data_IF_242961462926
#
_entry.id   IF_242961462926
#
_cell.length_a   1.000
_cell.length_b   1.000
_cell.length_c   1.000
_cell.angle_alpha   90.00
_cell.angle_beta   90.00
_cell.angle_gamma   90.00
#
_symmetry.space_group_name_H-M   'P 1'
#
loop_
_entity.id
_entity.type
_entity.pdbx_description
1 polymer ?
#
# COMPACT_ATOMS: atom_id res chain seq x y z
N UNK A 1 -22.08 47.06 20.99
CA UNK A 1 -21.14 46.75 21.42
C UNK A 1 -20.35 45.69 20.72
N UNK A 2 -19.48 46.95 19.10
CA UNK A 2 -18.78 45.81 17.98
C UNK A 2 -17.47 45.10 18.36
N UNK A 3 -17.72 44.35 18.83
CA UNK A 3 -16.07 43.37 18.77
C UNK A 3 -15.35 43.32 17.77
N UNK A 4 -14.56 44.45 17.82
CA UNK A 4 -13.37 44.25 16.68
C UNK A 4 -12.55 43.45 17.30
N UNK A 5 -12.48 42.05 16.83
CA UNK A 5 -10.81 41.06 17.02
C UNK A 5 -9.52 41.97 16.65
N UNK A 6 -8.35 42.00 17.59
CA UNK A 6 -7.34 42.59 17.10
C UNK A 6 -6.72 42.07 15.82
N UNK A 7 -6.09 42.60 14.89
CA UNK A 7 -5.89 42.27 13.45
C UNK A 7 -4.55 40.99 14.14
N UNK A 8 -3.98 40.30 14.17
CA UNK A 8 -3.00 39.68 14.93
C UNK A 8 -1.88 40.05 14.12
N UNK A 9 -0.37 40.94 14.69
CA UNK A 9 0.38 41.22 14.37
C UNK A 9 1.44 39.97 13.50
N UNK A 10 1.01 39.52 12.19
CA UNK A 10 1.84 38.73 11.48
C UNK A 10 3.34 38.91 11.81
N UNK A 11 4.17 37.85 12.74
CA UNK A 11 5.43 38.41 12.69
C UNK A 11 6.14 37.57 11.19
N UNK A 12 7.55 38.74 11.07
CA UNK A 12 8.40 38.01 9.61
C UNK A 12 8.58 37.21 9.69
N UNK A 13 8.58 36.02 10.86
CA UNK A 13 8.87 34.57 10.86
C UNK A 13 7.85 33.67 9.74
N UNK A 14 6.68 34.02 10.53
CA UNK A 14 5.69 33.32 10.14
C UNK A 14 5.26 33.94 8.72
N UNK A 15 5.40 35.25 8.03
CA UNK A 15 5.47 34.93 6.78
C UNK A 15 6.35 34.89 6.03
N UNK A 16 7.67 34.44 6.37
CA UNK A 16 8.81 33.38 5.39
C UNK A 16 8.65 32.11 5.66
N UNK A 17 8.29 31.65 7.14
CA UNK A 17 7.97 30.21 7.15
C UNK A 17 7.03 29.98 5.87
N UNK A 18 5.40 31.00 6.32
CA UNK A 18 4.64 30.39 5.28
C UNK A 18 4.55 30.38 3.59
N UNK A 19 5.70 31.64 3.50
CA UNK A 19 6.18 31.17 1.70
C UNK A 19 6.77 30.39 1.49
N UNK A 20 7.66 30.07 2.36
CA UNK A 20 8.72 28.96 2.15
C UNK A 20 7.60 27.18 1.93
N UNK A 21 6.66 27.00 2.91
CA UNK A 21 5.65 25.72 2.68
C UNK A 21 5.26 25.79 1.86
N UNK A 22 4.76 27.35 1.24
CA UNK A 22 3.70 27.18 -0.15
C UNK A 22 4.84 26.56 -1.82
N UNK A 23 5.91 27.40 -1.24
CA UNK A 23 6.62 27.72 -2.57
C UNK A 23 7.17 26.09 -2.54
N UNK A 24 7.48 25.06 -1.53
CA UNK A 24 8.23 23.88 -1.07
C UNK A 24 6.71 23.04 -1.78
N UNK A 25 5.62 23.29 -1.28
CA UNK A 25 4.37 22.47 -1.80
C UNK A 25 4.23 22.92 -4.06
N UNK A 26 4.55 23.98 -3.79
CA UNK A 26 4.21 24.45 -5.46
C UNK A 26 5.44 23.15 -6.32
N UNK A 27 6.24 23.25 -5.43
CA UNK A 27 7.81 22.68 -6.21
C UNK A 27 7.47 21.42 -6.65
N UNK A 28 7.02 21.19 -5.68
CA UNK A 28 6.61 19.32 -5.13
C UNK A 28 5.46 19.06 -6.69
N UNK A 29 4.21 19.54 -6.97
CA UNK A 29 3.69 19.83 -7.72
C UNK A 29 4.03 19.95 -8.80
N UNK A 30 4.68 21.07 -9.08
CA UNK A 30 5.41 21.36 -10.69
C UNK A 30 6.17 20.09 -10.85
N UNK A 31 7.18 19.73 -9.83
CA UNK A 31 7.70 18.92 -10.62
C UNK A 31 6.95 17.43 -10.91
N UNK A 32 6.33 17.01 -9.80
CA UNK A 32 4.98 15.79 -10.58
C UNK A 32 4.56 15.87 -11.76
N UNK A 33 4.13 17.30 -12.03
CA UNK A 33 3.20 17.17 -13.59
C UNK A 33 4.16 17.68 -14.12
N UNK A 34 5.50 18.04 -14.27
CA UNK A 34 6.79 17.64 -15.34
C UNK A 34 7.11 16.44 -15.34
N UNK A 35 7.21 15.43 -14.35
CA UNK A 35 7.48 14.19 -15.01
C UNK A 35 6.26 13.53 -15.58
N UNK A 36 4.89 13.98 -15.01
CA UNK A 36 3.84 13.45 -15.79
C UNK A 36 3.37 13.32 -17.59
N UNK A 37 3.96 14.89 -17.48
CA UNK A 37 4.00 15.47 -18.98
C UNK A 37 4.85 15.36 -19.37
N UNK A 38 6.39 14.75 -18.91
CA UNK A 38 7.61 13.95 -20.01
C UNK A 38 7.54 12.80 -20.04
N UNK A 39 6.61 12.09 -19.18
CA UNK A 39 6.24 10.89 -19.46
C UNK A 39 5.49 10.37 -20.36
N UNK A 40 4.63 11.59 -20.33
CA UNK A 40 3.50 11.64 -21.25
C UNK A 40 3.60 11.52 -23.12
N UNK A 41 4.68 12.69 -23.30
CA UNK A 41 5.54 12.91 -24.15
C UNK A 41 6.41 11.77 -24.64
N UNK A 42 6.84 10.91 -24.09
CA UNK A 42 7.82 9.75 -24.03
C UNK A 42 6.87 8.79 -24.20
N UNK A 43 5.60 8.47 -24.08
CA UNK A 43 4.95 7.10 -24.02
C UNK A 43 4.57 7.46 -25.66
N UNK A 44 4.35 8.39 -26.60
CA UNK A 44 3.78 8.91 -27.66
C UNK A 44 4.51 7.92 -29.24
N UNK A 45 5.67 8.02 -28.54
CA UNK A 45 6.68 6.91 -29.79
C UNK A 45 5.78 5.32 -30.05
N UNK A 46 5.39 5.07 -28.75
CA UNK A 46 5.36 3.92 -28.59
C UNK A 46 3.63 3.47 -29.40
N UNK A 47 2.88 4.56 -29.96
CA UNK A 47 1.85 4.63 -30.10
C UNK A 47 1.74 4.62 -32.08
N UNK A 48 3.33 5.51 -32.30
CA UNK A 48 3.11 6.02 -33.51
C UNK A 48 4.49 5.90 -34.38
N UNK A 49 5.66 5.22 -33.66
CA UNK A 49 6.61 4.86 -34.10
C UNK A 49 6.51 3.23 -34.85
N UNK A 50 8.20 3.04 -34.89
CA UNK A 50 7.84 1.75 -35.86
C UNK A 50 7.49 0.16 -35.01
N UNK A 51 6.95 -0.34 -35.27
CA UNK A 51 6.84 -1.81 -34.69
C UNK A 51 7.97 -2.17 -33.94
N UNK A 52 7.25 -2.22 -32.28
CA UNK A 52 8.66 -2.99 -31.36
C UNK A 52 8.83 -3.93 -31.63
N UNK A 53 10.01 -4.37 -31.45
CA UNK A 53 10.26 -5.71 -32.16
C UNK A 53 9.57 -6.89 -31.41
N UNK A 54 9.81 -6.58 -29.68
CA UNK A 54 9.18 -7.36 -29.00
C UNK A 54 7.66 -8.15 -28.75
N UNK A 55 7.07 -7.12 -30.11
CA UNK A 55 5.37 -7.00 -30.04
C UNK A 55 4.79 -7.36 -31.27
N UNK A 56 5.49 -8.25 -31.24
CA UNK A 56 5.30 -9.40 -32.93
C UNK A 56 4.28 -9.75 -32.98
N UNK A 57 3.34 -9.65 -32.15
CA UNK A 57 1.74 -10.20 -32.35
C UNK A 57 0.36 -8.97 -32.15
N UNK A 58 1.30 -7.55 -31.71
CA UNK A 58 0.95 -6.58 -32.06
C UNK A 58 0.87 -5.85 -30.60
N UNK A 59 0.60 -4.01 -30.39
CA UNK A 59 0.80 -3.52 -29.45
C UNK A 59 0.18 -4.11 -27.87
N UNK A 60 -1.20 -4.21 -28.00
CA UNK A 60 -1.41 -4.94 -27.06
C UNK A 60 -1.58 -6.35 -26.53
N UNK A 61 -1.19 -7.31 -27.38
CA UNK A 61 -0.54 -8.75 -26.85
C UNK A 61 1.12 -7.95 -26.33
N UNK A 62 1.50 -7.17 -26.16
CA UNK A 62 2.85 -7.26 -25.29
C UNK A 62 2.18 -6.23 -24.47
N UNK A 63 1.12 -5.19 -24.32
CA UNK A 63 1.19 -4.58 -22.75
C UNK A 63 0.20 -5.07 -21.59
N UNK A 64 -0.83 -6.07 -22.45
CA UNK A 64 -1.81 -6.39 -21.73
C UNK A 64 -0.71 -7.13 -20.23
N UNK A 65 -0.37 -8.27 -20.64
CA UNK A 65 0.38 -9.11 -19.64
C UNK A 65 1.08 -7.85 -18.18
N UNK A 66 1.25 -6.95 -18.65
CA UNK A 66 2.12 -6.13 -17.70
C UNK A 66 0.76 -5.00 -17.18
N UNK A 67 0.17 -4.87 -17.73
CA UNK A 67 -1.23 -3.94 -16.89
C UNK A 67 -1.51 -5.43 -15.76
N UNK A 68 -1.91 -6.21 -16.88
CA UNK A 68 -2.96 -7.39 -15.74
C UNK A 68 -1.76 -8.00 -14.69
N UNK A 69 -0.91 -8.10 -14.92
CA UNK A 69 0.17 -8.41 -13.67
C UNK A 69 -0.16 -7.60 -12.40
N UNK A 70 0.57 -6.07 -13.09
CA UNK A 70 0.45 -4.94 -12.36
C UNK A 70 -0.82 -5.23 -11.17
N UNK A 71 -1.92 -5.32 -11.64
CA UNK A 71 -3.15 -5.41 -10.99
C UNK A 71 -3.55 -6.37 -10.22
N UNK A 72 -3.68 -7.20 -11.01
CA UNK A 72 -3.42 -8.95 -10.34
C UNK A 72 -2.28 -8.61 -8.70
N UNK A 73 -1.27 -8.76 -8.93
CA UNK A 73 -0.29 -8.36 -7.90
C UNK A 73 -0.90 -7.32 -6.29
N UNK A 74 -1.34 -6.21 -7.69
CA UNK A 74 -1.67 -5.46 -6.52
C UNK A 74 -3.05 -6.02 -5.49
N UNK A 75 -3.89 -6.40 -6.31
CA UNK A 75 -5.22 -6.73 -5.65
C UNK A 75 -4.77 -8.25 -4.54
N UNK A 76 -3.91 -8.96 -4.92
CA UNK A 76 -3.62 -9.98 -3.77
C UNK A 76 -2.47 -9.13 -2.87
N UNK A 77 -1.86 -8.25 -2.93
CA UNK A 77 -1.26 -7.37 -1.69
C UNK A 77 -2.11 -6.94 -0.81
N UNK A 78 -3.16 -6.11 -1.68
CA UNK A 78 -4.54 -5.31 -0.62
C UNK A 78 -4.66 -6.69 -0.02
N UNK A 79 -5.41 -7.46 -0.68
CA UNK A 79 -6.15 -8.63 -0.43
C UNK A 79 -5.61 -9.01 0.97
N UNK A 80 -4.43 -9.29 0.85
CA UNK A 80 -3.65 -9.44 2.49
C UNK A 80 -2.98 -8.34 3.27
N UNK A 81 -2.71 -7.41 2.88
CA UNK A 81 -2.22 -5.87 3.84
C UNK A 81 -3.81 -5.95 4.56
N UNK A 82 -4.85 -5.47 3.89
CA UNK A 82 -6.05 -4.87 4.53
C UNK A 82 -6.37 -5.20 5.65
N UNK A 83 -6.95 -6.96 5.74
CA UNK A 83 -7.19 -7.03 6.57
C UNK A 83 -6.16 -7.60 7.71
N UNK A 84 -4.80 -7.23 7.38
CA UNK A 84 -4.16 -7.50 8.36
C UNK A 84 -3.28 -5.86 9.15
N UNK A 85 -3.45 -5.27 8.25
CA UNK A 85 -3.14 -3.47 8.49
C UNK A 85 -4.26 -3.26 9.57
N UNK A 86 -5.57 -3.80 9.43
CA UNK A 86 -6.80 -3.26 10.57
C UNK A 86 -7.27 -4.41 11.71
N UNK A 87 -6.28 -5.36 11.74
CA UNK A 87 -6.14 -5.91 12.59
C UNK A 87 -5.06 -5.88 13.83
N UNK A 88 -3.34 -4.98 12.96
CA UNK A 88 -2.40 -4.66 14.21
C UNK A 88 -2.82 -2.70 14.31
N UNK A 89 -4.04 -2.50 13.61
CA UNK A 89 -4.34 -1.22 13.69
C UNK A 89 -5.42 -1.42 15.26
N UNK A 90 -6.32 -1.72 15.07
CA UNK A 90 -7.40 -2.13 15.92
C UNK A 90 -6.57 -2.61 17.54
N UNK A 91 -5.05 -3.87 17.41
CA UNK A 91 -4.40 -4.25 18.63
C UNK A 91 -3.84 -3.03 19.12
N UNK A 92 -3.00 -2.18 18.06
CA UNK A 92 -2.10 -1.20 18.87
C UNK A 92 -3.11 -0.39 19.61
N UNK A 93 -4.30 0.11 18.71
CA UNK A 93 -5.12 1.42 19.35
C UNK A 93 -5.99 1.08 20.59
N UNK A 94 -6.50 -0.40 20.53
CA UNK A 94 -7.54 -0.60 21.45
C UNK A 94 -7.12 -1.59 22.90
N UNK A 95 -6.44 -2.72 22.38
CA UNK A 95 -5.59 -3.95 23.28
C UNK A 95 -4.80 -4.02 23.76
N UNK A 96 -3.81 -3.44 22.98
CA UNK A 96 -2.45 -2.65 23.55
C UNK A 96 -2.44 -2.35 25.05
N UNK A 97 -0.93 -2.32 26.10
CA UNK A 97 -1.03 -1.26 26.60
C UNK A 97 -0.15 -0.42 26.41
N UNK A 98 -0.21 1.21 26.46
CA UNK A 98 0.62 2.32 26.42
C UNK A 98 1.88 1.94 25.63
N UNK A 99 3.04 1.01 26.26
CA UNK A 99 4.05 0.76 26.23
C UNK A 99 4.22 -0.83 25.12
N UNK A 100 3.46 -1.65 24.75
CA UNK A 100 3.67 -2.25 23.90
C UNK A 100 3.41 -1.51 22.39
N UNK A 101 2.02 -0.52 22.98
CA UNK A 101 1.37 0.23 21.67
C UNK A 101 2.41 1.23 21.23
N UNK A 102 3.31 1.79 21.98
CA UNK A 102 4.76 2.84 21.65
C UNK A 102 5.89 1.60 20.56
N UNK A 103 6.04 0.52 21.10
CA UNK A 103 6.80 -0.37 20.47
C UNK A 103 6.53 -0.85 19.48
N UNK A 104 4.99 -1.01 18.69
CA UNK A 104 4.76 -1.73 18.18
C UNK A 104 4.63 -0.46 17.20
N UNK A 105 4.38 0.37 17.61
CA UNK A 105 3.95 1.76 16.52
C UNK A 105 5.54 2.16 15.96
N UNK A 106 6.42 2.37 16.57
CA UNK A 106 7.97 2.51 16.27
C UNK A 106 8.51 1.38 15.40
N UNK A 107 7.86 0.24 15.52
CA UNK A 107 8.68 -1.21 14.49
C UNK A 107 8.09 -0.87 13.27
N UNK A 108 6.41 -0.72 13.46
CA UNK A 108 5.73 -0.58 11.77
C UNK A 108 6.13 1.03 11.15
N UNK A 109 5.86 2.08 11.84
CA UNK A 109 6.77 3.33 11.51
C UNK A 109 8.18 2.90 10.55
N UNK A 110 8.90 2.12 11.85
CA UNK A 110 10.71 1.97 10.95
C UNK A 110 10.32 0.84 10.07
N UNK A 111 9.88 0.08 9.69
CA UNK A 111 8.83 -1.16 8.30
C UNK A 111 8.91 -0.07 7.13
N UNK A 112 8.24 1.01 7.36
CA UNK A 112 8.32 1.59 6.31
C UNK A 112 9.17 2.64 6.05
N UNK A 113 9.99 2.94 6.83
CA UNK A 113 11.25 3.48 6.59
C UNK A 113 12.44 2.32 5.50
N UNK A 114 11.90 1.34 5.09
CA UNK A 114 12.51 0.34 4.66
C UNK A 114 12.52 0.67 3.27
N UNK A 115 13.72 0.63 2.15
CA UNK A 115 13.70 0.77 0.72
C UNK A 115 12.99 -0.02 0.24
N UNK A 116 12.39 0.14 -0.85
CA UNK A 116 11.27 -1.19 -1.86
C UNK A 116 12.00 -1.93 -2.47
N UNK A 117 13.17 -1.34 -2.94
CA UNK A 117 14.42 -2.41 -3.33
C UNK A 117 15.19 -3.73 -3.03
N UNK A 118 14.80 -3.24 -1.76
CA UNK A 118 15.37 -4.37 -0.67
C UNK A 118 14.42 -4.96 -0.08
N UNK A 119 12.97 -4.80 -0.50
CA UNK A 119 11.61 -5.72 0.19
C UNK A 119 12.12 -6.81 -1.41
N UNK A 120 12.36 -5.94 -2.72
CA UNK A 120 12.35 -7.17 -3.88
C UNK A 120 13.34 -7.95 -3.48
N UNK A 121 14.53 -7.50 -3.48
CA UNK A 121 15.90 -8.34 -3.21
C UNK A 121 15.77 -9.07 -1.87
N UNK A 122 14.82 -9.02 -1.17
CA UNK A 122 14.64 -10.41 -0.29
C UNK A 122 13.46 -10.89 -0.84
N UNK A 123 12.64 -10.76 -1.54
CA UNK A 123 11.50 -11.11 -1.94
C UNK A 123 11.91 -12.29 -3.03
N UNK A 124 12.88 -11.98 -3.12
CA UNK A 124 13.76 -13.15 -4.67
C UNK A 124 14.71 -13.97 -3.74
N UNK A 125 15.41 -13.57 -3.37
CA UNK A 125 16.54 -14.07 -2.45
C UNK A 125 16.16 -15.21 -1.43
N UNK A 126 15.29 -14.64 -0.50
CA UNK A 126 14.61 -15.74 0.65
C UNK A 126 13.07 -15.88 0.65
N UNK A 127 12.29 -15.11 0.22
CA UNK A 127 10.63 -15.17 0.05
C UNK A 127 10.44 -16.78 -0.76
N UNK A 128 11.35 -16.10 -2.67
CA UNK A 128 10.53 -17.10 -3.26
C UNK A 128 11.14 -18.64 -3.00
N UNK A 129 12.66 -18.69 -2.18
CA UNK A 129 13.37 -19.98 -2.07
C UNK A 129 12.31 -20.87 -1.05
N UNK A 130 11.55 -19.89 -0.28
CA UNK A 130 11.54 -20.24 1.13
C UNK A 130 9.67 -20.51 0.82
N UNK A 131 9.00 -19.72 0.00
CA UNK A 131 7.68 -20.29 -0.18
C UNK A 131 7.47 -21.84 -1.97
N UNK A 132 8.71 -21.46 -2.32
CA UNK A 132 8.92 -22.96 -3.90
C UNK A 132 8.44 -24.38 -3.00
N UNK A 133 8.22 -24.68 -1.99
CA UNK A 133 7.93 -26.22 -1.00
C UNK A 133 6.28 -26.24 -1.08
N UNK A 134 6.48 -25.27 -0.93
CA UNK A 134 4.32 -24.69 -0.30
C UNK A 134 3.98 -24.58 -1.56
N UNK A 135 4.34 -23.82 -2.75
CA UNK A 135 3.44 -23.72 -3.56
C UNK A 135 3.97 -25.40 -4.86
N UNK A 136 4.87 -25.96 -4.74
CA UNK A 136 4.53 -27.24 -5.13
C UNK A 136 3.56 -28.30 -4.02
N UNK A 137 3.74 -28.02 -3.24
CA UNK A 137 2.67 -28.48 -2.30
C UNK A 137 1.18 -28.45 -2.63
N UNK A 138 1.02 -27.09 -2.89
CA UNK A 138 -0.23 -26.35 -2.89
C UNK A 138 -0.79 -26.59 -4.89
N UNK A 139 0.21 -26.70 -5.44
CA UNK A 139 -0.29 -27.35 -7.37
C UNK A 139 -0.17 -28.83 -7.39
N UNK A 140 0.39 -29.64 -6.15
CA UNK A 140 0.11 -31.01 -6.05
C UNK A 140 -1.39 -31.43 -5.40
N UNK A 141 -1.88 -30.63 -4.61
CA UNK A 141 -3.26 -30.71 -3.87
C UNK A 141 -4.06 -30.05 -4.12
N UNK A 142 -4.19 -28.96 -5.06
CA UNK A 142 -4.94 -27.79 -4.87
C UNK A 142 -5.20 -27.21 -6.09
N UNK A 143 -4.20 -28.28 -7.14
CA UNK A 143 -4.29 -27.75 -8.51
C UNK A 143 -5.73 -27.87 -9.43
N UNK A 144 -6.36 -28.66 -8.81
CA UNK A 144 -7.92 -27.96 -9.37
C UNK A 144 -8.91 -26.95 -9.53
N UNK A 145 -7.48 -25.95 -8.61
CA UNK A 145 -8.44 -24.51 -8.66
C UNK A 145 -7.36 -23.91 -9.79
N UNK A 146 -7.74 -23.39 -10.52
CA UNK A 146 -7.49 -22.20 -11.57
C UNK A 146 -5.98 -21.58 -11.36
N UNK A 147 -6.32 -20.79 -9.72
CA UNK A 147 -5.09 -19.88 -9.03
C UNK A 147 -3.93 -20.63 -9.27
N UNK A 148 -3.88 -22.25 -8.72
CA UNK A 148 -3.10 -22.94 -8.41
C UNK A 148 -2.73 -23.87 -9.33
N UNK A 149 -3.33 -24.25 -10.30
CA UNK A 149 -3.24 -24.98 -11.45
C UNK A 149 -1.81 -24.85 -12.32
N UNK A 150 -1.20 -24.93 -13.01
CA UNK A 150 0.06 -24.50 -13.74
C UNK A 150 1.14 -25.12 -13.41
N UNK A 151 2.13 -24.68 -14.21
CA UNK A 151 3.77 -25.19 -14.19
C UNK A 151 4.54 -24.32 -12.83
N UNK A 152 4.62 -25.01 -11.51
CA UNK A 152 5.17 -24.36 -10.27
C UNK A 152 6.22 -23.75 -11.17
N UNK A 153 6.99 -22.58 -10.70
CA UNK A 153 7.81 -21.86 -11.06
C UNK A 153 8.83 -22.42 -10.00
N UNK A 154 10.15 -23.05 -11.17
CA UNK A 154 11.13 -23.97 -10.01
C UNK A 154 11.78 -22.58 -8.65
N UNK A 155 11.97 -21.42 -9.34
CA UNK A 155 12.59 -20.33 -8.61
C UNK A 155 11.38 -20.34 -7.66
N UNK A 156 10.20 -20.27 -7.71
CA UNK A 156 9.33 -19.55 -6.23
C UNK A 156 9.04 -18.19 -6.87
N UNK A 157 9.23 -17.62 -7.98
CA UNK A 157 8.83 -16.71 -8.65
C UNK A 157 7.60 -16.58 -9.32
N UNK A 158 6.30 -16.19 -8.42
CA UNK A 158 5.31 -16.36 -8.83
C UNK A 158 4.64 -15.17 -8.23
N UNK A 159 3.46 -14.66 -9.21
CA UNK A 159 2.68 -13.75 -8.85
C UNK A 159 2.34 -13.45 -7.25
N UNK A 160 1.76 -14.62 -6.77
CA UNK A 160 1.45 -14.70 -5.29
C UNK A 160 2.20 -14.56 -4.61
N UNK A 161 4.15 -14.56 -4.74
CA UNK A 161 5.16 -14.29 -4.24
C UNK A 161 5.08 -12.80 -4.10
N UNK A 162 5.17 -12.18 -5.18
CA UNK A 162 5.04 -10.72 -5.77
C UNK A 162 4.27 -9.96 -4.73
N UNK A 163 2.97 -10.45 -5.12
CA UNK A 163 1.97 -9.77 -4.17
C UNK A 163 2.20 -10.25 -2.42
N UNK A 164 2.41 -10.84 -2.01
CA UNK A 164 3.08 -10.87 -0.49
C UNK A 164 4.39 -10.17 -0.32
N UNK A 165 5.04 -9.80 -1.12
CA UNK A 165 5.91 -8.66 -0.78
C UNK A 165 5.65 -7.42 -0.86
N UNK A 166 4.78 -7.18 -1.69
CA UNK A 166 3.81 -5.54 -2.06
C UNK A 166 2.98 -5.77 -0.53
N UNK A 167 2.20 -6.87 -0.22
CA UNK A 167 1.61 -6.53 0.93
C UNK A 167 2.59 -6.14 2.16
N UNK A 168 3.71 -6.70 2.21
CA UNK A 168 4.31 -6.65 3.35
C UNK A 168 4.82 -5.20 3.16
N UNK A 169 5.62 -5.07 2.42
CA UNK A 169 5.35 -3.20 2.18
C UNK A 169 4.87 -2.27 2.47
N UNK A 170 3.40 -2.25 1.64
CA UNK A 170 2.48 -1.63 1.90
C UNK A 170 1.83 -1.60 3.53
N UNK A 171 2.05 -2.63 4.33
CA UNK A 171 1.16 -2.69 5.38
C UNK A 171 1.59 -1.43 6.72
N UNK A 172 2.70 -1.59 6.60
CA UNK A 172 2.94 -0.70 7.40
C UNK A 172 2.21 0.72 7.36
N UNK A 173 2.41 1.12 6.37
CA UNK A 173 1.78 2.90 6.00
C UNK A 173 -0.04 2.31 6.24
N UNK A 174 -0.24 1.18 5.64
CA UNK A 174 -1.81 1.28 5.90
C UNK A 174 -2.25 0.87 7.19
N UNK A 175 -1.49 0.33 8.19
CA UNK A 175 -1.36 0.28 9.43
C UNK A 175 -1.36 1.68 10.22
N UNK A 176 -0.27 2.20 10.19
CA UNK A 176 -0.25 3.46 10.63
C UNK A 176 -1.10 4.46 10.38
N UNK A 177 -1.42 4.62 9.28
CA UNK A 177 -3.12 5.42 9.04
C UNK A 177 -4.35 5.38 9.69
N UNK A 178 -4.32 3.60 9.54
CA UNK A 178 -5.86 2.99 10.07
C UNK A 178 -5.85 3.36 11.58
N UNK A 179 -4.51 3.22 12.23
CA UNK A 179 -4.48 3.41 13.75
C UNK A 179 -4.96 4.89 13.83
N UNK A 180 -4.01 5.57 13.29
CA UNK A 180 -4.29 7.01 13.56
C UNK A 180 -5.97 6.87 13.50
N UNK A 181 -6.39 6.98 12.53
CA UNK A 181 -8.25 7.13 12.43
C UNK A 181 -8.82 6.49 13.73
N UNK A 182 -8.62 5.38 13.36
CA UNK A 182 -9.12 4.79 15.06
C UNK A 182 -8.71 5.29 16.19
N UNK A 183 -7.64 5.52 16.71
CA UNK A 183 -7.30 6.87 17.73
C UNK A 183 -8.35 7.90 18.28
N UNK A 184 -8.49 8.36 16.07
CA UNK A 184 -9.60 9.93 16.55
C UNK A 184 -11.28 9.53 16.80
N UNK A 185 -11.64 8.15 17.15
CA UNK A 185 -12.70 7.82 17.44
C UNK A 185 -13.64 8.40 18.49
N UNK A 186 -14.65 9.17 18.45
CA UNK A 186 -15.24 9.68 19.97
C UNK A 186 -15.34 8.49 20.77
N UNK A 187 -14.21 9.22 21.47
CA UNK A 187 -14.50 8.61 23.13
C UNK A 187 -15.39 8.25 23.60
N UNK A 188 -16.66 9.04 23.55
CA UNK A 188 -18.06 9.78 24.66
C UNK A 188 -18.70 8.26 23.75
N UNK A 189 -18.60 8.06 22.11
CA UNK A 189 -19.11 6.64 21.48
C UNK A 189 -18.98 5.35 22.38
N UNK A 190 -17.35 5.38 22.41
CA UNK A 190 -16.98 4.10 23.24
C UNK A 190 -17.29 3.78 24.37
N UNK A 191 -17.23 4.92 25.14
CA UNK A 191 -17.73 5.21 26.95
C UNK A 191 -18.83 4.97 27.35
N UNK A 192 -19.85 5.24 26.29
CA UNK A 192 -21.22 5.40 26.40
C UNK A 192 -21.86 3.19 25.90
N UNK A 193 -20.94 2.60 24.69
CA UNK A 193 -21.20 1.44 24.68
C UNK A 193 -20.53 0.44 26.10
N UNK A 194 -19.45 0.68 26.00
CA UNK A 194 -18.96 0.15 27.60
C UNK A 194 -19.67 0.29 28.98
N UNK A 195 -20.43 1.26 29.05
CA UNK A 195 -21.31 1.65 30.14
C UNK A 195 -22.60 1.03 29.93
N UNK A 196 -23.13 0.95 28.81
CA UNK A 196 -24.53 0.03 28.29
C UNK A 196 -23.97 -1.67 28.92
N UNK A 197 -22.63 -1.71 28.95
CA UNK A 197 -22.53 -3.42 29.07
C UNK A 197 -22.08 -3.96 28.44
N UNK A 198 -21.60 -3.27 27.18
CA UNK A 198 -21.13 -3.73 25.87
C UNK A 198 -19.63 -4.19 26.37
N UNK A 199 -18.51 -5.31 25.73
CA UNK A 199 -17.68 -5.72 25.77
C UNK A 199 -17.11 -5.05 25.08
N UNK A 200 -15.33 -5.30 25.17
CA UNK A 200 -14.42 -4.29 24.15
C UNK A 200 -14.57 -4.78 22.71
N UNK A 201 -15.05 -6.16 22.16
CA UNK A 201 -15.33 -6.75 20.97
C UNK A 201 -16.32 -5.82 20.82
N UNK A 202 -17.61 -5.69 21.41
CA UNK A 202 -18.79 -5.68 20.90
C UNK A 202 -18.86 -3.75 20.35
N UNK A 203 -17.38 -3.21 21.66
CA UNK A 203 -18.04 -1.47 20.94
C UNK A 203 -17.05 -1.09 20.52
N UNK A 204 -15.76 -1.61 20.23
CA UNK A 204 -15.12 -2.12 18.47
C UNK A 204 -16.25 -2.34 17.60
N UNK A 205 -16.62 -2.72 17.44
CA UNK A 205 -17.67 -3.49 16.21
C UNK A 205 -18.71 -2.68 16.06
N UNK A 206 -19.22 -1.80 16.90
CA UNK A 206 -20.44 -0.61 16.99
C UNK A 206 -20.12 1.01 16.68
N UNK A 207 -18.92 0.97 17.40
CA UNK A 207 -17.85 2.65 17.28
C UNK A 207 -16.81 2.68 16.42
N UNK A 208 -15.93 1.89 16.67
CA UNK A 208 -14.62 2.35 16.20
C UNK A 208 -14.95 1.98 14.46
N UNK A 209 -15.11 0.43 14.47
CA UNK A 209 -14.89 -0.16 13.37
C UNK A 209 -15.95 0.66 11.78
N UNK A 210 -17.39 1.47 12.35
CA UNK A 210 -18.16 1.80 11.26
C UNK A 210 -17.28 3.76 11.35
N UNK A 211 -16.85 3.68 11.87
CA UNK A 211 -16.39 5.55 12.39
C UNK A 211 -14.96 5.39 11.65
N UNK A 212 -14.19 4.29 11.45
CA UNK A 212 -12.99 3.93 10.87
C UNK A 212 -13.12 3.55 9.51
N UNK A 213 -14.23 2.98 9.11
CA UNK A 213 -14.34 2.89 7.94
C UNK A 213 -14.12 3.49 6.77
N UNK A 214 -14.51 4.90 6.22
CA UNK A 214 -14.02 5.40 5.23
C UNK A 214 -11.86 6.18 5.68
N UNK A 215 -12.01 5.79 6.26
CA UNK A 215 -10.31 5.75 6.66
C UNK A 215 -9.46 4.69 6.33
N UNK A 216 -10.19 3.17 6.81
CA UNK A 216 -9.62 1.68 6.04
C UNK A 216 -9.76 1.96 4.27
N UNK A 217 -10.72 2.60 4.09
CA UNK A 217 -11.01 2.84 2.33
C UNK A 217 -9.61 3.72 1.38
N UNK A 218 -9.59 5.09 2.57
CA UNK A 218 -8.73 5.62 2.28
C UNK A 218 -7.27 4.98 2.30
N UNK A 219 -7.00 4.67 3.37
CA UNK A 219 -5.49 3.86 3.26
C UNK A 219 -5.40 2.67 2.24
N UNK A 220 -6.41 1.44 1.85
CA UNK A 220 -6.44 0.91 1.36
C UNK A 220 -6.43 1.66 -0.47
N UNK A 221 -6.89 2.59 -0.70
CA UNK A 221 -6.95 3.42 -2.01
C UNK A 221 -5.12 3.85 -1.91
N UNK A 222 -4.48 4.60 -0.97
CA UNK A 222 -3.30 5.07 -0.82
C UNK A 222 -2.32 3.57 -0.80
N UNK A 223 -2.57 2.51 -0.02
CA UNK A 223 -2.25 1.15 -0.71
C UNK A 223 -2.16 0.65 -1.90
N UNK A 224 -2.72 0.75 -2.44
CA UNK A 224 -3.24 0.65 -3.96
C UNK A 224 -2.59 1.34 -4.83
N UNK A 225 -2.17 2.66 -4.50
CA UNK A 225 -1.41 3.71 -5.42
C UNK A 225 -0.27 3.23 -5.50
N UNK A 226 -0.09 3.40 -4.18
CA UNK A 226 1.93 2.49 -3.83
C UNK A 226 2.14 1.19 -4.95
N UNK A 227 1.07 0.38 -4.36
CA UNK A 227 1.47 -0.94 -5.46
C UNK A 227 1.30 -1.48 -7.05
N UNK A 228 0.31 -0.39 -7.19
CA UNK A 228 1.08 0.23 -8.85
C UNK A 228 1.89 0.54 -9.12
N UNK A 229 2.62 1.59 -8.01
CA UNK A 229 3.94 2.54 -8.36
C UNK A 229 5.14 1.23 -7.90
N UNK A 230 5.33 0.41 -7.75
CA UNK A 230 5.63 -0.70 -7.06
C UNK A 230 6.23 -1.45 -8.25
N UNK A 231 6.89 -0.66 -9.13
CA UNK A 231 7.55 -1.12 -10.93
C UNK A 231 9.00 -1.84 -10.40
N UNK A 232 9.72 -1.65 -9.65
CA UNK A 232 11.13 -2.46 -9.44
C UNK A 232 10.88 -3.73 -8.52
N UNK A 233 10.05 -3.49 -7.33
CA UNK A 233 10.18 -4.55 -6.18
C UNK A 233 9.92 -6.16 -7.52
N UNK A 234 8.25 -5.75 -8.21
CA UNK A 234 8.06 -6.47 -9.41
C UNK A 234 8.61 -6.92 -10.47
N UNK A 235 9.59 -5.98 -11.02
CA UNK A 235 10.06 -6.25 -11.93
C UNK A 235 11.68 -7.69 -11.60
N UNK A 236 11.94 -7.17 -10.35
CA UNK A 236 12.79 -7.75 -9.94
C UNK A 236 12.79 -9.12 -9.36
N UNK A 237 11.42 -9.34 -8.86
CA UNK A 237 10.42 -11.05 -8.62
C UNK A 237 10.50 -11.56 -9.80
N UNK A 238 9.38 -10.67 -10.64
CA UNK A 238 8.89 -11.75 -11.67
C UNK A 238 9.66 -12.18 -12.65
N UNK A 239 10.99 -11.48 -13.12
CA UNK A 239 12.07 -11.27 -14.62
C UNK A 239 10.96 -10.59 -15.24
N UNK A 240 11.82 -10.38 -16.67
CA UNK A 240 11.13 -9.11 -17.87
C UNK A 240 10.07 -10.78 -18.49
N UNK A 241 10.18 -11.97 -18.17
CA UNK A 241 9.55 -12.77 -19.31
C UNK A 241 8.01 -12.79 -19.30
N UNK A 242 7.44 -12.21 -20.48
CA UNK A 242 6.46 -12.38 -20.91
C UNK A 242 5.15 -13.20 -20.43
N UNK A 243 5.56 -14.31 -19.82
CA UNK A 243 4.84 -15.42 -18.97
C UNK A 243 4.29 -15.36 -17.79
N UNK A 244 2.77 -15.41 -18.04
CA UNK A 244 1.85 -15.26 -16.53
C UNK A 244 1.78 -16.58 -16.15
N UNK A 245 2.76 -17.08 -15.16
CA UNK A 245 2.77 -18.25 -14.28
C UNK A 245 2.32 -17.99 -12.71
#
# INVERSE_FOLDING_TARGET
>A
MTDTKPKAVRRLGDIVFANLAFFAGVSILATLATVAAFLFAQSVPAFTGPPIDAASEGFFSYVLPFVFGTVYASVIGLAIATPLAVGIALYISHFANRRFAQILGYAVDLLAAIPSVVYGLWGILVLAPFLSPTFNWLNANLGWIPMFAGQVSATGRTMLTVGIVLAIMVLPIMAALIREIFLQTPTLHEEAALALGATRWEMIKMAVLPFGRPGIISAAMLGLGRALGETMAVAMVLSPSAVIS
#
